data_IF_201632575065
#
_entry.id   IF_201632575065
#
_cell.length_a   1.000
_cell.length_b   1.000
_cell.length_c   1.000
_cell.angle_alpha   90.00
_cell.angle_beta   90.00
_cell.angle_gamma   90.00
#
_symmetry.space_group_name_H-M   'P 1'
#
loop_
_entity.id
_entity.type
_entity.pdbx_description
1 polymer ?
#
# COMPACT_ATOMS: atom_id res chain seq x y z
N UNK A 1 -31.78 -75.46 -32.41
CA UNK A 1 -31.99 -73.93 -33.16
C UNK A 1 -31.72 -72.67 -32.09
N UNK A 2 -31.51 -71.84 -31.90
CA UNK A 2 -30.72 -70.68 -30.96
C UNK A 2 -32.18 -70.04 -30.81
N UNK A 3 -31.73 -69.46 -28.97
CA UNK A 3 -31.46 -68.11 -28.91
C UNK A 3 -30.93 -67.76 -27.51
N UNK A 4 -29.71 -67.18 -27.57
CA UNK A 4 -29.88 -66.40 -25.96
C UNK A 4 -30.42 -65.24 -25.47
N UNK A 5 -30.29 -64.96 -24.45
CA UNK A 5 -30.82 -64.11 -23.42
C UNK A 5 -30.06 -63.20 -22.68
N UNK A 6 -29.70 -62.34 -23.33
CA UNK A 6 -28.63 -61.52 -23.00
C UNK A 6 -28.53 -60.69 -21.29
N UNK A 7 -27.33 -60.74 -20.92
CA UNK A 7 -26.73 -59.96 -19.71
C UNK A 7 -26.55 -58.26 -19.64
N UNK A 8 -27.69 -57.75 -18.36
CA UNK A 8 -27.55 -56.43 -18.87
C UNK A 8 -28.26 -55.77 -17.48
N UNK A 9 -26.57 -55.48 -16.29
CA UNK A 9 -26.79 -54.86 -14.90
C UNK A 9 -25.24 -54.63 -14.70
N UNK A 10 -24.89 -53.58 -15.16
CA UNK A 10 -23.29 -53.16 -14.96
C UNK A 10 -23.51 -51.41 -14.72
N UNK A 11 -24.97 -50.96 -15.17
CA UNK A 11 -24.85 -49.37 -15.50
C UNK A 11 -24.69 -48.48 -14.23
N UNK A 12 -25.57 -48.70 -13.04
CA UNK A 12 -25.90 -47.63 -12.05
C UNK A 12 -24.96 -47.24 -10.70
N UNK A 13 -23.98 -47.91 -10.64
CA UNK A 13 -22.72 -47.66 -9.32
C UNK A 13 -22.02 -46.93 -9.69
N UNK A 14 -21.32 -46.70 -11.04
CA UNK A 14 -19.93 -46.18 -12.06
C UNK A 14 -20.49 -44.80 -11.94
N UNK A 15 -21.80 -44.34 -12.69
CA UNK A 15 -22.21 -43.35 -12.71
C UNK A 15 -22.22 -42.14 -11.75
N UNK A 16 -22.41 -42.81 -10.32
CA UNK A 16 -22.72 -41.79 -9.34
C UNK A 16 -21.02 -41.33 -8.97
N UNK A 17 -20.26 -42.49 -8.79
CA UNK A 17 -18.42 -42.30 -8.41
C UNK A 17 -18.39 -40.94 -9.39
N UNK A 18 -18.14 -41.05 -11.11
CA UNK A 18 -17.89 -40.14 -12.03
C UNK A 18 -18.61 -39.14 -11.36
N UNK A 19 -20.03 -38.98 -11.46
CA UNK A 19 -20.56 -37.81 -11.34
C UNK A 19 -19.81 -36.81 -9.78
N UNK A 20 -20.11 -37.33 -9.26
CA UNK A 20 -19.78 -37.04 -7.75
C UNK A 20 -17.74 -36.68 -7.87
N UNK A 21 -17.30 -37.79 -8.99
CA UNK A 21 -15.39 -37.11 -9.15
C UNK A 21 -15.61 -35.91 -10.27
N UNK A 22 -16.60 -35.67 -11.00
CA UNK A 22 -15.95 -34.47 -11.34
C UNK A 22 -16.74 -33.16 -11.12
N UNK A 23 -18.18 -33.90 -10.54
CA UNK A 23 -18.13 -32.30 -9.06
C UNK A 23 -17.34 -31.82 -8.26
N UNK A 24 -16.36 -32.83 -7.82
CA UNK A 24 -15.60 -32.31 -6.75
C UNK A 24 -14.46 -31.60 -7.67
N UNK A 25 -13.48 -32.05 -8.69
CA UNK A 25 -12.97 -31.27 -9.60
C UNK A 25 -13.06 -30.02 -9.80
N UNK A 26 -14.72 -29.72 -10.63
CA UNK A 26 -15.31 -28.42 -10.88
C UNK A 26 -15.07 -27.62 -9.73
N UNK A 27 -15.46 -27.82 -8.62
CA UNK A 27 -15.33 -27.32 -7.35
C UNK A 27 -13.91 -26.70 -7.01
N UNK A 28 -12.92 -27.88 -7.22
CA UNK A 28 -11.68 -27.19 -7.19
C UNK A 28 -10.46 -26.62 -8.36
N UNK A 29 -11.55 -26.91 -9.40
CA UNK A 29 -10.86 -25.68 -9.95
C UNK A 29 -11.42 -24.28 -10.12
N UNK A 30 -12.49 -24.33 -9.53
CA UNK A 30 -13.44 -22.81 -9.35
C UNK A 30 -12.36 -21.81 -8.03
N UNK A 31 -12.01 -23.03 -6.83
CA UNK A 31 -11.64 -22.92 -5.86
C UNK A 31 -9.74 -22.47 -6.09
N UNK A 32 -8.98 -22.78 -6.95
CA UNK A 32 -7.94 -22.64 -7.31
C UNK A 32 -7.87 -21.39 -8.42
N UNK A 33 -9.01 -20.89 -9.34
CA UNK A 33 -9.20 -19.47 -10.27
C UNK A 33 -9.08 -18.69 -9.09
N UNK A 34 -9.76 -18.99 -8.23
CA UNK A 34 -10.27 -17.40 -6.52
C UNK A 34 -9.10 -17.24 -6.35
N UNK A 35 -8.22 -18.33 -5.86
CA UNK A 35 -6.95 -18.36 -5.34
C UNK A 35 -5.84 -17.48 -6.27
N UNK A 36 -5.96 -17.60 -7.51
CA UNK A 36 -5.21 -17.03 -8.24
C UNK A 36 -5.48 -15.68 -8.55
N UNK A 37 -6.68 -15.32 -8.90
CA UNK A 37 -6.95 -13.77 -8.65
C UNK A 37 -6.89 -13.03 -8.10
N UNK A 38 -7.25 -13.67 -6.48
CA UNK A 38 -6.53 -13.18 -5.46
C UNK A 38 -5.10 -12.67 -5.27
N UNK A 39 -4.55 -13.88 -5.75
CA UNK A 39 -2.72 -13.35 -5.30
C UNK A 39 -2.47 -12.44 -6.95
N UNK A 40 -2.81 -12.24 -8.04
CA UNK A 40 -2.82 -10.89 -9.23
C UNK A 40 -3.23 -9.79 -8.49
N UNK A 41 -4.37 -9.70 -7.81
CA UNK A 41 -5.04 -8.48 -7.78
C UNK A 41 -4.00 -7.79 -6.22
N UNK A 42 -2.94 -8.61 -5.54
CA UNK A 42 -2.24 -8.47 -4.99
C UNK A 42 -1.05 -7.78 -5.26
N UNK A 43 -0.21 -8.66 -6.12
CA UNK A 43 0.82 -8.31 -6.85
C UNK A 43 0.41 -6.75 -7.33
N UNK A 44 -0.29 -6.54 -8.43
CA UNK A 44 -1.00 -5.16 -8.78
C UNK A 44 -0.38 -3.92 -7.88
N UNK A 45 -1.33 -4.47 -6.98
CA UNK A 45 -1.53 -3.03 -5.99
C UNK A 45 -0.19 -2.95 -5.19
N UNK A 46 1.00 -3.98 -5.04
CA UNK A 46 2.19 -3.61 -4.80
C UNK A 46 3.02 -3.11 -5.96
N UNK A 47 3.00 -3.65 -7.09
CA UNK A 47 3.72 -2.61 -8.28
C UNK A 47 3.64 -1.33 -8.21
N UNK A 48 1.58 -0.93 -7.87
CA UNK A 48 1.66 0.50 -7.64
C UNK A 48 2.33 1.40 -7.17
N UNK A 49 2.13 0.82 -5.28
CA UNK A 49 2.93 1.13 -4.35
C UNK A 49 4.42 1.71 -4.80
N UNK A 50 5.03 0.63 -5.60
CA UNK A 50 6.59 0.92 -5.59
C UNK A 50 6.66 1.97 -6.83
N UNK A 51 5.81 2.36 -8.16
CA UNK A 51 5.68 3.15 -9.16
C UNK A 51 5.96 4.77 -8.46
N UNK A 52 4.71 4.35 -7.32
CA UNK A 52 4.56 5.75 -6.78
C UNK A 52 6.20 6.22 -6.39
N UNK A 53 6.26 5.58 -5.31
CA UNK A 53 7.72 5.57 -4.49
C UNK A 53 8.99 5.88 -5.68
N UNK A 54 8.46 5.27 -6.89
CA UNK A 54 9.97 5.56 -7.66
C UNK A 54 9.35 6.67 -8.96
N UNK A 55 8.38 7.22 -9.34
CA UNK A 55 8.16 8.61 -9.97
C UNK A 55 8.28 9.98 -9.17
N UNK A 56 8.49 9.32 -7.56
CA UNK A 56 9.22 11.09 -6.56
C UNK A 56 10.59 11.01 -6.98
N UNK A 57 11.49 9.72 -6.89
CA UNK A 57 12.55 9.33 -7.35
C UNK A 57 13.19 10.22 -8.79
N UNK A 58 12.30 10.38 -9.74
CA UNK A 58 12.70 10.59 -11.12
C UNK A 58 12.18 12.32 -11.12
N UNK A 59 11.66 12.68 -10.57
CA UNK A 59 11.57 14.42 -10.26
C UNK A 59 12.77 15.35 -9.57
N UNK A 60 13.37 14.49 -9.17
CA UNK A 60 14.88 15.76 -8.06
C UNK A 60 15.75 15.63 -9.46
N UNK A 61 15.52 14.77 -10.45
CA UNK A 61 17.32 14.65 -11.51
C UNK A 61 17.37 15.61 -11.97
N UNK A 62 16.30 17.39 -12.34
CA UNK A 62 16.53 18.28 -13.54
C UNK A 62 16.85 20.00 -12.49
N UNK A 63 18.34 19.68 -11.63
CA UNK A 63 19.19 21.06 -12.08
C UNK A 63 18.44 22.31 -11.71
N UNK A 64 19.77 22.97 -11.46
CA UNK A 64 19.98 23.87 -10.48
C UNK A 64 19.89 25.52 -10.25
N UNK A 65 20.56 25.81 -8.87
CA UNK A 65 21.05 26.78 -8.71
C UNK A 65 19.98 28.04 -7.78
N UNK A 66 20.24 28.96 -7.44
CA UNK A 66 20.92 29.39 -6.47
C UNK A 66 20.95 30.87 -5.79
N UNK A 67 21.16 31.42 -4.64
CA UNK A 67 21.36 32.36 -4.30
C UNK A 67 20.37 32.75 -2.80
N UNK A 68 21.56 33.24 -1.68
CA UNK A 68 20.89 34.14 -0.81
C UNK A 68 21.24 35.49 -0.62
N UNK A 69 21.18 36.89 0.08
CA UNK A 69 20.55 36.77 1.57
C UNK A 69 20.36 38.35 1.65
N UNK A 70 19.70 38.70 2.76
CA UNK A 70 19.37 39.79 3.74
C UNK A 70 18.74 40.16 4.91
N UNK A 71 18.57 41.40 6.24
CA UNK A 71 19.00 40.86 7.68
C UNK A 71 18.35 41.01 8.88
N UNK A 72 18.19 41.05 10.05
CA UNK A 72 18.30 41.40 11.18
C UNK A 72 17.02 42.65 11.65
N UNK A 73 16.31 42.45 12.62
CA UNK A 73 17.02 42.28 14.31
C UNK A 73 16.75 41.73 15.16
N UNK A 74 17.57 41.33 15.88
CA UNK A 74 17.52 40.83 17.16
C UNK A 74 16.23 41.19 18.48
N UNK A 75 15.97 40.21 18.87
CA UNK A 75 15.67 40.35 20.42
C UNK A 75 15.98 39.07 21.30
N UNK A 76 17.20 39.20 22.38
CA UNK A 76 17.53 38.04 23.18
C UNK A 76 15.76 37.55 24.22
N UNK A 77 15.77 36.36 24.26
CA UNK A 77 15.33 35.80 25.54
C UNK A 77 16.39 34.10 24.83
N UNK A 78 17.17 33.54 25.95
CA UNK A 78 17.24 32.45 25.46
C UNK A 78 16.58 30.99 26.13
N UNK A 79 15.61 30.32 24.63
CA UNK A 79 15.11 29.09 24.77
C UNK A 79 16.37 28.12 24.21
N UNK A 80 16.01 26.68 24.95
CA UNK A 80 17.03 25.62 24.43
C UNK A 80 17.41 25.77 22.97
N UNK A 81 18.40 25.57 22.74
CA UNK A 81 18.49 25.53 20.85
C UNK A 81 17.77 24.06 20.42
N UNK A 82 16.72 24.36 20.38
CA UNK A 82 15.62 23.50 19.37
C UNK A 82 17.00 22.97 17.90
N UNK A 83 17.47 22.01 18.10
CA UNK A 83 18.45 21.72 16.80
C UNK A 83 17.50 21.21 16.05
N UNK A 84 17.77 21.66 14.53
CA UNK A 84 16.62 21.54 13.97
C UNK A 84 16.43 19.65 13.53
N UNK A 85 15.57 19.22 13.52
CA UNK A 85 15.34 17.68 13.31
C UNK A 85 16.05 17.20 12.46
N UNK A 86 16.21 17.60 11.37
CA UNK A 86 16.96 16.95 10.35
C UNK A 86 18.50 17.24 10.69
N UNK A 87 19.10 17.65 11.74
CA UNK A 87 20.32 17.88 11.93
C UNK A 87 20.84 16.95 13.16
N UNK A 88 19.55 16.75 13.63
CA UNK A 88 19.53 15.59 14.72
C UNK A 88 20.14 14.20 14.05
N UNK A 89 19.50 14.20 12.97
CA UNK A 89 19.02 12.55 12.21
C UNK A 89 20.45 12.76 11.50
N UNK A 90 21.05 13.70 10.47
CA UNK A 90 22.23 14.00 10.38
C UNK A 90 23.63 13.27 11.18
N UNK A 91 23.58 13.75 12.62
CA UNK A 91 24.35 13.26 13.63
C UNK A 91 24.26 12.30 14.27
N UNK A 92 23.08 11.46 14.11
CA UNK A 92 22.69 10.35 14.61
C UNK A 92 23.48 9.12 13.32
N UNK A 93 24.10 9.81 12.38
CA UNK A 93 24.36 9.16 11.01
C UNK A 93 22.77 8.46 10.23
N UNK A 94 21.58 8.85 10.63
CA UNK A 94 20.50 8.57 9.95
C UNK A 94 20.53 9.22 8.12
N UNK A 95 20.40 8.37 7.15
CA UNK A 95 20.14 8.85 5.98
C UNK A 95 18.89 9.26 5.76
N UNK A 96 18.74 10.68 5.31
CA UNK A 96 17.77 11.61 5.39
C UNK A 96 17.60 11.82 2.93
N UNK A 97 16.38 11.19 3.21
CA UNK A 97 16.39 10.42 1.01
C UNK A 97 16.54 12.28 0.87
N UNK A 98 16.85 12.47 0.11
CA UNK A 98 16.83 13.76 -0.92
C UNK A 98 15.74 14.15 -1.74
N UNK A 99 14.52 13.94 -1.17
CA UNK A 99 13.27 13.48 -2.07
C UNK A 99 12.24 14.67 -2.01
N UNK A 100 11.86 15.08 -2.89
CA UNK A 100 10.82 16.32 -2.70
C UNK A 100 9.00 15.68 -2.80
N UNK A 101 8.46 15.70 -2.28
CA UNK A 101 6.92 15.05 -2.20
C UNK A 101 6.09 16.28 -2.87
N UNK A 102 5.87 16.23 -4.17
CA UNK A 102 4.08 17.21 -4.30
C UNK A 102 3.18 16.52 -3.48
N UNK A 103 2.60 16.90 -2.70
CA UNK A 103 1.82 16.81 -1.87
C UNK A 103 0.41 17.27 -3.07
N UNK A 104 0.48 18.43 -3.08
CA UNK A 104 -0.42 18.61 -4.22
C UNK A 104 -1.21 17.71 -5.05
N UNK A 105 -0.16 17.50 -6.22
CA UNK A 105 -0.25 16.93 -6.78
C UNK A 105 -0.28 15.26 -6.94
N UNK A 106 -0.07 14.99 -5.68
CA UNK A 106 -0.79 13.70 -4.95
C UNK A 106 -2.10 13.29 -4.48
N UNK A 107 -2.96 14.42 -3.64
CA UNK A 107 -3.73 14.95 -3.04
C UNK A 107 -5.02 15.18 -4.14
N UNK A 108 -4.56 15.73 -5.10
CA UNK A 108 -5.41 16.01 -6.50
C UNK A 108 -5.56 14.75 -7.44
N UNK A 109 -4.18 14.30 -7.50
CA UNK A 109 -4.26 13.12 -8.83
C UNK A 109 -4.44 11.49 -8.78
N UNK A 110 -4.08 11.23 -7.24
CA UNK A 110 -3.65 9.97 -6.29
C UNK A 110 -5.01 10.26 -5.34
N UNK A 111 -4.70 10.37 -4.12
CA UNK A 111 -5.85 10.30 -3.27
C UNK A 111 -5.78 11.68 -2.23
N UNK A 112 -6.42 12.37 -1.89
CA UNK A 112 -7.13 13.61 -1.24
C UNK A 112 -6.57 13.37 0.40
N UNK A 113 -6.86 12.15 1.07
CA UNK A 113 -6.11 11.89 2.06
C UNK A 113 -4.83 11.25 2.46
N UNK A 114 -3.84 11.53 1.89
CA UNK A 114 -2.44 11.60 1.57
C UNK A 114 -2.14 13.23 2.56
N UNK A 115 -1.33 12.86 3.87
CA UNK A 115 -0.81 14.86 4.08
C UNK A 115 0.79 14.50 4.54
N UNK A 116 1.27 12.81 4.76
CA UNK A 116 2.32 12.36 4.80
C UNK A 116 3.03 11.30 4.00
N UNK A 117 4.29 11.42 4.72
CA UNK A 117 5.50 10.25 4.26
C UNK A 117 6.20 9.66 4.97
N UNK A 118 6.15 8.62 4.79
CA UNK A 118 6.83 7.62 6.21
C UNK A 118 8.28 6.83 5.01
N UNK A 119 9.78 7.17 5.71
CA UNK A 119 10.75 6.38 5.08
C UNK A 119 11.22 5.55 6.26
N UNK A 120 12.06 4.69 6.38
CA UNK A 120 12.22 4.05 7.09
C UNK A 120 13.85 3.39 6.39
N UNK A 121 15.40 4.02 6.64
CA UNK A 121 16.61 3.63 5.69
C UNK A 121 16.67 1.79 5.84
N UNK A 122 17.74 1.28 5.30
CA UNK A 122 17.35 0.26 4.86
C UNK A 122 16.46 -0.94 4.75
N UNK A 123 15.03 -0.58 4.83
CA UNK A 123 13.96 -1.25 4.47
C UNK A 123 13.00 -0.51 3.12
N UNK A 124 12.23 -1.22 2.57
CA UNK A 124 11.07 -0.91 1.49
C UNK A 124 10.23 -0.02 1.53
N UNK A 125 10.34 0.51 3.39
CA UNK A 125 9.32 1.33 3.41
C UNK A 125 9.35 3.01 3.01
N UNK A 126 9.13 3.36 2.15
CA UNK A 126 9.04 4.70 1.92
C UNK A 126 7.73 4.97 0.86
N UNK A 127 6.70 5.27 1.72
CA UNK A 127 5.51 5.21 1.09
C UNK A 127 4.71 6.60 2.01
N UNK A 128 3.53 6.89 0.95
CA UNK A 128 2.51 7.61 1.23
C UNK A 128 1.76 7.44 2.91
N UNK A 129 1.68 8.47 3.71
CA UNK A 129 0.58 8.12 4.90
C UNK A 129 -0.79 8.62 4.74
N UNK A 130 -1.68 8.45 4.47
CA UNK A 130 -3.16 8.92 4.87
C UNK A 130 -3.77 8.87 5.65
N UNK A 131 -4.71 9.51 5.96
CA UNK A 131 -5.94 9.55 7.35
C UNK A 131 -7.20 9.74 6.66
N UNK A 132 -7.95 9.01 6.87
CA UNK A 132 -9.79 9.05 6.62
C UNK A 132 -10.49 10.00 7.47
N UNK A 133 -11.15 11.04 6.60
CA UNK A 133 -11.62 11.80 7.65
C UNK A 133 -12.53 11.13 8.92
N UNK A 134 -13.35 10.39 9.18
CA UNK A 134 -14.15 9.46 9.52
C UNK A 134 -14.08 8.15 9.92
N UNK A 135 -13.20 7.35 9.36
CA UNK A 135 -13.19 5.84 9.52
C UNK A 135 -11.77 5.09 9.35
N UNK A 136 -11.67 4.85 10.68
CA UNK A 136 -9.80 4.66 11.28
C UNK A 136 -9.86 2.93 10.72
N UNK A 137 -10.66 2.55 9.96
CA UNK A 137 -10.73 0.77 9.55
C UNK A 137 -10.42 0.90 7.81
N UNK A 138 -10.87 1.98 7.57
CA UNK A 138 -11.38 2.35 5.85
C UNK A 138 -9.91 1.79 4.86
N UNK A 139 -8.63 2.56 5.05
CA UNK A 139 -7.42 1.67 4.55
C UNK A 139 -6.55 0.36 5.04
N UNK A 140 -7.38 -0.35 5.86
CA UNK A 140 -7.23 -1.63 6.26
C UNK A 140 -7.72 -2.64 5.17
N UNK A 141 -8.27 -2.13 3.78
CA UNK A 141 -9.03 -3.16 2.91
C UNK A 141 -8.98 -1.78 1.34
N UNK A 142 -8.62 -0.74 1.28
CA UNK A 142 -8.90 0.28 0.45
C UNK A 142 -7.28 0.60 -0.24
N UNK A 143 -6.91 0.43 -1.03
CA UNK A 143 -5.91 0.91 -1.86
C UNK A 143 -5.71 2.57 -2.18
N UNK A 144 -4.98 3.21 -2.59
CA UNK A 144 -4.33 4.30 -2.56
C UNK A 144 -5.98 5.45 -3.23
N UNK A 145 -5.50 4.66 -4.92
CA UNK A 145 -6.58 4.48 -5.78
C UNK A 145 -7.92 4.28 -5.38
N UNK A 146 -8.60 4.31 -4.28
CA UNK A 146 -9.70 3.81 -3.61
C UNK A 146 -10.22 2.11 -4.28
N UNK A 147 -9.76 1.49 -4.78
CA UNK A 147 -10.43 0.34 -4.88
C UNK A 147 -10.39 -0.41 -3.56
N UNK A 148 -11.10 -1.48 -3.84
CA UNK A 148 -10.86 -2.18 -2.67
C UNK A 148 -10.47 -3.54 -2.80
N UNK A 149 -9.58 -3.54 -1.72
CA UNK A 149 -8.58 -5.15 -1.56
C UNK A 149 -7.44 -4.68 -1.28
N UNK A 150 -6.60 -5.71 -0.82
CA UNK A 150 -4.77 -5.63 -0.22
C UNK A 150 -4.07 -5.11 -1.15
N UNK A 151 -2.97 -4.72 -0.98
CA UNK A 151 -2.65 -4.71 0.32
C UNK A 151 -3.10 -3.22 1.83
N UNK A 152 -3.87 -2.70 1.17
CA UNK A 152 -4.12 -1.65 1.97
C UNK A 152 -3.65 -0.51 1.80
N UNK A 153 -3.82 0.46 2.86
CA UNK A 153 -2.80 1.73 2.72
C UNK A 153 -1.73 2.07 4.24
N UNK A 154 -0.86 2.50 4.26
CA UNK A 154 0.19 2.88 5.53
C UNK A 154 -1.11 4.51 5.77
N UNK A 155 -1.68 4.40 7.31
CA UNK A 155 -2.42 5.63 7.34
C UNK A 155 -2.68 5.78 9.05
N UNK A 156 -2.93 6.90 9.61
CA UNK A 156 -3.26 7.28 11.06
C UNK A 156 -4.49 7.50 10.94
N UNK A 157 -4.88 7.28 12.40
CA UNK A 157 -5.77 7.08 13.18
C UNK A 157 -6.54 8.60 13.06
N UNK A 158 -7.81 8.99 13.14
CA UNK A 158 -8.52 10.70 12.95
C UNK A 158 -8.44 11.13 14.38
N UNK A 159 -8.20 10.28 15.25
CA UNK A 159 -7.97 11.00 16.97
C UNK A 159 -6.74 11.70 16.78
N UNK A 160 -5.59 11.40 15.66
CA UNK A 160 -4.18 12.55 15.50
C UNK A 160 -4.29 13.39 14.61
N UNK A 161 -3.57 14.66 15.19
CA UNK A 161 -3.77 15.79 14.57
C UNK A 161 -2.61 15.39 13.38
N UNK A 162 -2.87 15.85 12.23
CA UNK A 162 -1.75 15.87 10.81
C UNK A 162 -0.86 16.69 11.15
N UNK A 163 -0.05 17.36 11.64
CA UNK A 163 1.21 17.59 12.06
C UNK A 163 2.17 17.15 12.52
N UNK A 164 1.41 16.07 13.35
CA UNK A 164 2.73 15.31 14.30
C UNK A 164 2.61 15.53 15.59
N UNK A 165 1.67 16.49 15.96
CA UNK A 165 2.00 17.21 17.39
C UNK A 165 1.98 16.85 18.55
N UNK A 166 0.58 15.28 18.09
CA UNK A 166 0.54 14.65 19.65
C UNK A 166 1.40 13.78 19.96
N UNK A 167 1.18 13.47 21.42
CA UNK A 167 2.53 12.59 21.56
C UNK A 167 2.85 11.31 21.51
N UNK A 168 1.65 10.81 20.75
CA UNK A 168 1.44 9.23 20.19
C UNK A 168 0.50 9.33 19.06
N UNK A 169 1.18 9.18 17.69
CA UNK A 169 0.57 9.11 16.73
C UNK A 169 0.33 8.00 16.71
N UNK A 170 -0.76 7.24 16.01
CA UNK A 170 -0.91 5.72 15.76
C UNK A 170 -1.26 5.75 14.13
#
# INVERSE_FOLDING_TARGET
MKKAAENRSEGQGSRGWKLAGILCLAGALVCTAVACAGKENQSQAEDEFDKLAEQTKITATEKPGEASPSPEPEVTEEPPEEKDPLDILKEMGVPIPEKEVDFADLQENTNQDIYAWIYIPDTKIDYPVLQHPTDNTYYLNYNLDGSRGYPGCIYTEDYNEKDFSDPNTV
#
